data_IF_620447888905
#
_entry.id   IF_620447888905
#
_cell.length_a   1.000
_cell.length_b   1.000
_cell.length_c   1.000
_cell.angle_alpha   90.00
_cell.angle_beta   90.00
_cell.angle_gamma   90.00
#
_symmetry.space_group_name_H-M   'P 1'
#
loop_
_entity.id
_entity.type
_entity.pdbx_description
1 polymer ?
#
# COMPACT_ATOMS: atom_id res chain seq x y z
N UNK A 1 27.13 21.27 61.09
CA UNK A 1 28.68 21.80 60.12
C UNK A 1 28.79 20.11 59.83
N UNK A 2 28.74 20.19 58.10
CA UNK A 2 29.34 19.10 57.25
C UNK A 2 31.02 19.10 57.54
N UNK A 3 31.72 18.19 58.28
CA UNK A 3 33.19 18.15 58.11
C UNK A 3 33.61 18.09 56.51
N UNK A 4 34.71 18.56 56.28
CA UNK A 4 35.27 18.59 54.76
C UNK A 4 35.65 17.17 54.28
N UNK A 5 35.76 16.24 55.17
CA UNK A 5 35.18 14.93 54.54
C UNK A 5 34.32 14.04 54.56
N UNK A 6 33.01 14.52 55.08
CA UNK A 6 31.73 14.21 54.49
C UNK A 6 31.90 15.20 53.26
N UNK A 7 31.67 16.14 52.69
CA UNK A 7 31.62 16.26 51.41
C UNK A 7 32.00 16.04 50.42
N UNK A 8 33.17 15.52 50.27
CA UNK A 8 34.40 14.61 49.91
C UNK A 8 33.56 13.29 49.49
N UNK A 9 32.94 12.47 51.05
CA UNK A 9 32.61 11.19 50.65
C UNK A 9 31.03 11.55 50.03
N UNK A 10 30.54 12.24 50.26
CA UNK A 10 29.30 12.79 49.62
C UNK A 10 29.30 12.90 47.88
N UNK A 11 30.68 13.50 47.71
CA UNK A 11 31.24 13.77 46.33
C UNK A 11 31.32 12.46 45.29
N UNK A 12 32.52 11.56 45.97
CA UNK A 12 32.68 9.98 45.77
C UNK A 12 31.72 9.07 45.47
N UNK A 13 30.77 8.93 46.28
CA UNK A 13 29.52 8.45 46.35
C UNK A 13 28.44 8.94 44.83
N UNK A 14 28.04 10.42 44.94
CA UNK A 14 27.62 10.29 44.05
C UNK A 14 28.45 10.37 42.17
N UNK A 15 29.75 10.38 42.40
CA UNK A 15 30.46 9.68 41.28
C UNK A 15 30.09 8.60 40.93
N UNK A 16 30.31 7.48 41.85
CA UNK A 16 29.80 6.35 41.68
C UNK A 16 28.48 5.96 41.33
N UNK A 17 27.66 6.66 41.94
CA UNK A 17 26.07 6.49 41.45
C UNK A 17 25.93 6.91 39.28
N UNK A 18 26.70 7.66 39.43
CA UNK A 18 26.30 8.67 38.01
C UNK A 18 27.15 7.18 37.27
N UNK A 19 28.62 6.79 37.36
CA UNK A 19 29.26 5.95 36.62
C UNK A 19 27.90 4.97 36.23
N UNK A 20 27.51 4.01 37.57
CA UNK A 20 26.61 2.78 37.43
C UNK A 20 25.73 3.14 36.83
N UNK A 21 24.92 4.16 37.08
CA UNK A 21 23.85 4.44 36.34
C UNK A 21 23.97 5.00 34.90
N UNK A 22 25.19 4.75 34.20
CA UNK A 22 25.46 5.28 32.69
C UNK A 22 25.84 3.95 32.39
N UNK A 23 25.80 2.78 33.00
CA UNK A 23 25.62 1.33 32.43
C UNK A 23 24.30 0.63 32.28
N UNK A 24 23.25 1.24 33.05
CA UNK A 24 21.78 0.74 32.71
C UNK A 24 21.17 1.82 31.59
N UNK A 25 21.45 2.99 31.28
CA UNK A 25 20.67 3.60 30.45
C UNK A 25 21.44 2.85 29.00
N UNK A 26 20.49 2.08 28.47
CA UNK A 26 20.85 1.94 27.26
C UNK A 26 20.01 3.26 26.36
N UNK A 27 20.20 3.43 24.73
CA UNK A 27 20.08 4.37 24.17
C UNK A 27 19.09 3.79 23.33
N UNK A 28 17.99 4.71 23.89
CA UNK A 28 17.07 4.33 23.64
C UNK A 28 16.95 4.61 21.56
N UNK A 29 17.13 3.73 20.94
CA UNK A 29 17.27 3.36 19.84
C UNK A 29 15.67 3.88 18.89
N UNK A 30 15.71 4.48 18.26
CA UNK A 30 14.21 4.03 17.29
C UNK A 30 14.07 3.05 16.73
N UNK A 31 13.44 2.51 16.96
CA UNK A 31 13.93 0.94 16.00
C UNK A 31 13.04 0.82 14.95
N UNK A 32 13.60 2.04 13.83
CA UNK A 32 12.83 1.94 12.39
C UNK A 32 13.54 0.21 12.14
N UNK A 33 12.25 -0.26 11.32
CA UNK A 33 12.93 -1.83 11.43
C UNK A 33 13.15 -1.45 10.07
N UNK A 34 14.10 -1.50 9.39
CA UNK A 34 14.75 -1.63 7.91
C UNK A 34 14.63 -2.37 7.19
N UNK A 35 13.90 -3.79 7.29
CA UNK A 35 14.02 -4.76 6.71
C UNK A 35 11.90 -4.52 5.92
N UNK A 36 11.39 -3.85 6.82
CA UNK A 36 10.15 -3.70 6.13
C UNK A 36 9.92 -2.24 5.30
N UNK A 37 11.33 -1.93 5.13
CA UNK A 37 11.78 -1.08 3.89
C UNK A 37 12.26 -1.29 2.85
N UNK A 38 11.89 -1.86 2.15
CA UNK A 38 12.96 -2.48 0.47
C UNK A 38 13.53 -1.21 0.39
N UNK A 39 14.70 -0.57 0.58
CA UNK A 39 15.24 0.37 -0.55
C UNK A 39 15.03 0.50 -2.02
N UNK A 40 13.86 1.58 -2.89
CA UNK A 40 13.84 1.62 -3.96
C UNK A 40 14.85 1.48 -5.06
N UNK A 41 14.99 0.82 -6.27
CA UNK A 41 15.82 0.94 -7.13
C UNK A 41 16.64 2.30 -7.63
N UNK A 42 17.47 2.56 -7.43
CA UNK A 42 18.06 3.79 -8.31
C UNK A 42 18.62 3.66 -9.77
N UNK A 43 18.83 4.32 -10.55
CA UNK A 43 18.23 5.84 -10.61
C UNK A 43 16.18 5.61 -11.06
N UNK A 44 15.76 4.52 -11.10
CA UNK A 44 14.39 4.35 -11.19
C UNK A 44 13.19 4.44 -10.35
N UNK A 45 13.76 4.51 -8.76
CA UNK A 45 13.06 4.95 -8.20
C UNK A 45 12.84 6.89 -7.90
N UNK A 46 13.58 7.43 -8.57
CA UNK A 46 14.15 8.56 -8.63
C UNK A 46 13.83 9.51 -9.53
N UNK A 47 13.87 8.58 -10.45
CA UNK A 47 13.18 9.28 -12.33
C UNK A 47 11.67 9.17 -12.29
N UNK A 48 11.17 7.89 -11.86
CA UNK A 48 9.59 7.22 -11.83
C UNK A 48 8.64 7.32 -10.72
N UNK A 49 7.79 7.72 -10.73
CA UNK A 49 6.39 7.63 -9.81
C UNK A 49 5.89 6.10 -10.04
N UNK A 50 5.51 5.35 -8.48
CA UNK A 50 5.56 4.54 -7.65
C UNK A 50 4.70 3.40 -8.35
N UNK A 51 3.60 3.81 -9.16
CA UNK A 51 2.88 2.99 -9.80
C UNK A 51 3.43 2.88 -11.11
N UNK A 52 4.28 3.27 -11.22
CA UNK A 52 4.93 2.68 -12.98
C UNK A 52 5.17 1.54 -13.26
N UNK A 53 4.36 1.03 -14.61
CA UNK A 53 4.16 -0.41 -14.76
C UNK A 53 2.56 -0.77 -14.60
N UNK A 54 2.07 -0.22 -13.57
CA UNK A 54 0.24 -0.55 -13.57
C UNK A 54 -0.20 0.20 -13.72
N UNK A 55 0.07 1.74 -14.48
CA UNK A 55 -0.71 2.47 -14.45
C UNK A 55 0.27 3.86 -15.88
N UNK A 56 -0.25 3.72 -16.92
CA UNK A 56 0.25 4.39 -17.88
C UNK A 56 0.37 5.84 -17.58
N UNK A 57 1.79 6.61 -18.08
CA UNK A 57 2.47 7.87 -17.35
C UNK A 57 1.26 8.80 -18.19
N UNK A 58 1.41 9.73 -17.88
CA UNK A 58 0.32 11.05 -18.42
C UNK A 58 1.48 11.82 -19.32
N UNK A 59 0.97 11.79 -20.55
CA UNK A 59 1.97 12.75 -21.50
C UNK A 59 2.01 14.22 -21.02
N UNK A 60 3.42 14.50 -20.95
CA UNK A 60 3.13 16.27 -20.58
C UNK A 60 3.59 16.25 -19.19
N UNK A 61 3.95 15.11 -18.08
CA UNK A 61 4.23 15.11 -16.97
C UNK A 61 4.05 16.58 -16.05
N UNK A 62 3.25 15.64 -14.73
CA UNK A 62 3.44 16.08 -13.44
C UNK A 62 3.15 17.93 -13.02
N UNK A 63 1.63 18.53 -13.28
CA UNK A 63 1.95 19.70 -13.43
C UNK A 63 0.20 19.89 -12.52
N UNK A 64 -0.64 20.39 -11.90
CA UNK A 64 -1.93 20.59 -11.45
C UNK A 64 -2.80 20.26 -12.34
N UNK A 65 -3.69 19.37 -11.85
CA UNK A 65 -4.70 18.99 -12.89
C UNK A 65 -6.44 20.29 -12.84
N UNK A 66 -7.16 20.31 -13.59
CA UNK A 66 -8.28 21.18 -13.73
C UNK A 66 -9.60 20.20 -12.92
N UNK A 67 -9.01 19.16 -12.11
CA UNK A 67 -9.98 18.41 -10.94
C UNK A 67 -10.01 19.71 -9.28
N UNK A 68 -11.44 19.78 -9.26
CA UNK A 68 -11.99 20.43 -8.17
C UNK A 68 -12.94 19.43 -7.53
N UNK A 69 -12.83 20.01 -5.93
CA UNK A 69 -13.68 19.15 -4.92
C UNK A 69 -14.92 18.47 -5.69
N UNK A 70 -15.65 19.04 -6.27
CA UNK A 70 -16.89 18.14 -7.21
C UNK A 70 -16.76 17.25 -7.84
N UNK A 71 -15.56 17.75 -8.56
CA UNK A 71 -14.96 16.53 -9.75
C UNK A 71 -14.54 14.94 -8.83
N UNK A 72 -13.95 15.47 -7.92
CA UNK A 72 -13.18 14.41 -6.78
C UNK A 72 -14.24 13.07 -6.56
N UNK A 73 -15.72 13.48 -6.43
CA UNK A 73 -16.61 12.88 -5.98
C UNK A 73 -16.98 12.08 -6.70
N UNK A 74 -17.11 11.95 -7.89
CA UNK A 74 -17.41 11.09 -9.48
C UNK A 74 -16.39 9.52 -8.82
N UNK A 75 -14.82 10.24 -8.51
CA UNK A 75 -14.41 9.12 -8.26
C UNK A 75 -14.13 7.93 -7.06
N UNK A 76 -15.41 8.39 -6.28
CA UNK A 76 -15.84 7.81 -4.98
C UNK A 76 -16.31 6.70 -5.07
N UNK A 77 -16.17 5.50 -4.64
CA UNK A 77 -16.80 3.96 -5.21
C UNK A 77 -18.40 3.48 -4.30
N UNK A 78 -18.92 4.72 -4.39
CA UNK A 78 -20.07 4.83 -3.51
C UNK A 78 -21.09 5.14 -3.89
N UNK A 79 -21.63 3.62 -5.60
CA UNK A 79 -22.40 3.27 -5.83
C UNK A 79 -24.01 3.29 -5.08
N UNK A 80 -25.14 4.42 -5.98
CA UNK A 80 -26.29 3.91 -5.45
C UNK A 80 -27.12 2.61 -5.72
N UNK A 81 -28.29 2.12 -4.70
CA UNK A 81 -28.80 0.99 -4.91
C UNK A 81 -29.40 0.84 -5.99
N UNK A 82 -28.95 -0.10 -6.62
CA UNK A 82 -29.74 -0.34 -8.17
C UNK A 82 -29.57 -2.08 -8.52
N UNK A 83 -30.49 -2.09 -9.38
CA UNK A 83 -30.86 -3.80 -9.75
C UNK A 83 -29.62 -4.49 -10.55
N UNK A 84 -28.48 -3.19 -11.11
CA UNK A 84 -27.49 -3.57 -11.57
C UNK A 84 -26.49 -4.00 -10.53
N UNK A 85 -26.52 -4.50 -9.15
CA UNK A 85 -26.03 -5.41 -8.11
C UNK A 85 -23.89 -4.43 -8.40
N UNK A 86 -24.39 -3.65 -8.70
CA UNK A 86 -23.21 -2.85 -8.37
C UNK A 86 -22.60 -2.72 -7.03
N UNK A 87 -21.40 -3.06 -7.12
CA UNK A 87 -20.72 -3.15 -4.93
C UNK A 87 -19.87 -1.86 -5.32
N UNK A 88 -19.17 -1.19 -3.80
CA UNK A 88 -18.53 -0.65 -3.62
C UNK A 88 -16.93 -1.28 -4.07
N UNK A 89 -17.04 -2.57 -4.37
CA UNK A 89 -15.60 -3.16 -3.88
C UNK A 89 -15.48 -2.98 -5.31
N UNK A 90 -14.68 -2.06 -6.05
CA UNK A 90 -14.29 -2.45 -7.36
C UNK A 90 -12.72 -2.69 -7.24
N UNK A 91 -12.96 -3.83 -7.57
CA UNK A 91 -11.65 -4.91 -7.59
C UNK A 91 -10.27 -4.16 -9.02
N UNK A 92 -10.90 -3.93 -10.29
CA UNK A 92 -10.45 -2.90 -11.35
C UNK A 92 -10.24 -1.76 -11.37
N UNK A 93 -9.18 -0.73 -11.38
CA UNK A 93 -9.60 0.70 -11.46
C UNK A 93 -9.24 1.11 -12.73
N UNK A 94 -9.24 1.76 -13.08
CA UNK A 94 -8.98 2.64 -14.18
C UNK A 94 -7.82 3.51 -13.83
N UNK A 95 -7.90 4.44 -12.76
CA UNK A 95 -6.99 5.27 -12.31
C UNK A 95 -7.15 5.13 -10.72
N UNK A 96 -5.25 5.51 -10.97
CA UNK A 96 -5.43 5.42 -8.99
C UNK A 96 -5.89 6.42 -8.48
N UNK A 97 -6.49 7.03 -8.66
CA UNK A 97 -7.54 7.82 -7.77
C UNK A 97 -9.04 7.10 -7.81
N UNK A 98 -8.78 7.65 -6.56
CA UNK A 98 -10.23 6.70 -5.52
C UNK A 98 -11.36 8.09 -5.11
N UNK A 99 -11.05 9.21 -5.04
CA UNK A 99 -11.77 10.60 -4.72
C UNK A 99 -11.21 10.77 -3.04
N UNK A 100 -10.69 10.52 -2.80
CA UNK A 100 -9.49 10.85 -1.28
C UNK A 100 -8.74 12.07 -1.50
N UNK A 101 -7.88 12.13 -2.66
CA UNK A 101 -6.91 12.99 -2.83
C UNK A 101 -7.22 14.39 -2.89
N UNK A 102 -6.41 14.65 -1.96
CA UNK A 102 -6.20 16.76 -1.41
C UNK A 102 -5.01 16.86 -1.71
N UNK A 103 -4.69 18.02 -2.15
CA UNK A 103 -5.63 19.17 -2.60
C UNK A 103 -6.55 18.13 -4.29
N UNK A 104 -7.17 18.74 -4.73
CA UNK A 104 -8.57 17.98 -5.21
C UNK A 104 -7.01 18.22 -6.86
N UNK A 105 -6.82 19.36 -7.17
CA UNK A 105 -5.87 19.68 -8.23
C UNK A 105 -4.56 19.23 -8.17
N UNK A 106 -3.89 17.89 -7.28
CA UNK A 106 -3.06 17.48 -7.36
C UNK A 106 -3.27 16.34 -7.68
N UNK A 107 -4.25 15.40 -8.00
CA UNK A 107 -5.21 14.24 -8.45
C UNK A 107 -5.19 13.81 -10.28
N UNK A 108 -4.66 12.47 -10.42
CA UNK A 108 -4.80 12.70 -11.63
C UNK A 108 -3.84 13.54 -12.83
N UNK A 109 -2.62 13.30 -11.78
CA UNK A 109 -1.65 14.35 -12.96
C UNK A 109 -0.65 13.46 -13.13
N UNK A 110 -0.57 12.24 -12.92
CA UNK A 110 0.92 11.41 -12.70
C UNK A 110 0.23 10.42 -13.87
N UNK A 111 -1.00 9.83 -13.95
CA UNK A 111 -1.19 8.24 -14.62
C UNK A 111 -2.34 9.18 -15.79
N UNK A 112 -2.11 8.24 -16.35
CA UNK A 112 -3.41 8.34 -17.58
C UNK A 112 -4.31 7.26 -17.01
N UNK A 113 -5.52 7.14 -17.87
CA UNK A 113 -6.37 5.88 -17.19
C UNK A 113 -5.77 4.72 -18.36
N UNK A 114 -5.80 3.43 -17.85
CA UNK A 114 -5.45 2.15 -18.22
C UNK A 114 -6.55 0.96 -18.56
N UNK A 115 -6.34 0.37 -20.06
CA UNK A 115 -7.45 0.27 -20.42
C UNK A 115 -7.32 -1.17 -19.20
N UNK A 116 -8.70 -1.40 -18.89
CA UNK A 116 -9.16 -2.72 -17.99
C UNK A 116 -9.18 -3.76 -18.77
N UNK A 117 -8.79 -4.73 -18.90
CA UNK A 117 -8.84 -6.54 -19.13
C UNK A 117 -9.82 -6.81 -17.86
N UNK A 118 -10.57 -7.12 -17.99
CA UNK A 118 -11.29 -8.11 -17.12
C UNK A 118 -11.15 -9.64 -17.75
N UNK A 119 -10.31 -10.51 -16.90
CA UNK A 119 -10.74 -11.71 -17.13
C UNK A 119 -12.14 -12.66 -17.45
N UNK A 120 -12.41 -12.95 -18.25
CA UNK A 120 -13.31 -13.54 -18.46
C UNK A 120 -13.24 -14.64 -17.97
N UNK A 121 -14.50 -15.19 -16.97
CA UNK A 121 -15.09 -16.11 -16.28
C UNK A 121 -14.92 -17.44 -16.96
N UNK A 122 -14.21 -18.54 -16.71
CA UNK A 122 -14.36 -20.02 -17.18
C UNK A 122 -16.15 -19.97 -17.95
N UNK A 123 -16.35 -20.85 -19.05
CA UNK A 123 -17.29 -21.10 -19.17
C UNK A 123 -18.29 -22.04 -17.94
N UNK A 124 -19.48 -21.33 -17.77
CA UNK A 124 -20.84 -22.29 -16.65
C UNK A 124 -20.67 -23.85 -17.64
N UNK A 125 -20.31 -24.99 -17.09
CA UNK A 125 -20.70 -26.75 -17.78
C UNK A 125 -22.19 -26.28 -17.60
N UNK A 126 -23.16 -26.66 -18.72
CA UNK A 126 -24.56 -27.40 -18.26
C UNK A 126 -24.20 -28.82 -17.26
N UNK A 127 -25.90 -28.84 -16.44
CA UNK A 127 -25.48 -30.05 -15.47
C UNK A 127 -25.27 -32.00 -15.75
N UNK A 128 -25.97 -31.15 -17.53
CA UNK A 128 -25.67 -32.24 -18.13
C UNK A 128 -24.80 -32.99 -18.35
N UNK A 129 -23.44 -32.19 -18.29
CA UNK A 129 -21.97 -32.67 -18.70
C UNK A 129 -21.00 -33.81 -17.68
N UNK A 130 -20.88 -34.47 -18.37
CA UNK A 130 -20.03 -35.96 -18.28
C UNK A 130 -18.25 -35.17 -16.99
N UNK A 131 -18.09 -34.12 -17.39
CA UNK A 131 -17.20 -33.52 -16.82
C UNK A 131 -16.90 -33.32 -15.53
N UNK A 132 -15.59 -33.20 -14.30
CA UNK A 132 -15.56 -33.21 -13.43
C UNK A 132 -15.64 -32.32 -13.06
N UNK A 133 -16.44 -31.65 -11.80
CA UNK A 133 -16.83 -29.88 -11.37
C UNK A 133 -15.78 -29.85 -10.42
N UNK A 134 -15.67 -28.52 -10.11
CA UNK A 134 -14.88 -27.81 -9.12
C UNK A 134 -16.06 -26.10 -9.17
N UNK A 135 -17.32 -26.20 -8.58
CA UNK A 135 -18.04 -25.35 -8.38
C UNK A 135 -19.09 -25.58 -9.41
N UNK A 136 -19.46 -24.05 -10.38
CA UNK A 136 -20.12 -24.15 -11.71
C UNK A 136 -18.92 -24.66 -13.19
N UNK A 137 -18.18 -24.97 -12.52
CA UNK A 137 -16.67 -25.05 -13.66
C UNK A 137 -16.62 -26.36 -13.99
N UNK A 138 -15.95 -26.78 -15.12
CA UNK A 138 -15.33 -27.59 -15.25
C UNK A 138 -14.02 -27.57 -14.57
N UNK A 139 -13.09 -28.89 -14.67
CA UNK A 139 -11.69 -29.52 -13.71
C UNK A 139 -11.00 -29.59 -15.21
N UNK A 140 -10.38 -29.09 -15.56
CA UNK A 140 -9.27 -29.17 -16.87
C UNK A 140 -8.11 -29.16 -16.17
N UNK A 141 -7.28 -30.59 -16.98
CA UNK A 141 -6.30 -30.93 -16.16
C UNK A 141 -5.24 -30.69 -16.88
N UNK A 142 -5.49 -29.74 -17.89
CA UNK A 142 -4.63 -29.01 -19.12
C UNK A 142 -4.25 -27.47 -19.01
N UNK A 143 -5.15 -26.59 -18.25
CA UNK A 143 -6.11 -25.48 -18.56
C UNK A 143 -4.39 -24.91 -17.66
N UNK A 144 -3.93 -23.69 -18.10
CA UNK A 144 -2.77 -22.94 -17.62
C UNK A 144 -3.03 -22.61 -16.51
N UNK A 145 -1.98 -22.41 -15.94
CA UNK A 145 -2.03 -22.20 -14.12
C UNK A 145 -2.45 -20.54 -13.71
N UNK A 146 -2.60 -19.96 -14.75
CA UNK A 146 -2.40 -18.69 -14.35
C UNK A 146 -3.88 -18.29 -14.50
N UNK A 147 -4.99 -18.85 -14.78
CA UNK A 147 -6.43 -18.90 -14.80
C UNK A 147 -6.94 -19.24 -13.51
N UNK A 148 -6.18 -20.08 -12.47
CA UNK A 148 -6.63 -20.05 -11.30
C UNK A 148 -4.88 -19.80 -9.87
N UNK A 149 -5.38 -18.39 -9.90
CA UNK A 149 -4.25 -17.88 -9.35
C UNK A 149 -3.94 -18.43 -8.28
N UNK A 150 -2.54 -18.96 -8.22
CA UNK A 150 -1.86 -19.63 -6.69
C UNK A 150 -2.41 -18.75 -5.48
N UNK A 151 -3.13 -19.58 -4.69
CA UNK A 151 -3.67 -19.37 -3.54
C UNK A 151 -3.56 -20.84 -3.42
N UNK A 152 -2.18 -21.17 -2.58
CA UNK A 152 -1.95 -22.01 -1.75
C UNK A 152 -1.26 -21.53 -0.94
#
# INVERSE_FOLDING_TARGET
>A
MTSKTDNILFLILALLFALIGSFFFTPVRENFVSHLLQPGEFPTNVTKPLLQGDYPLQKGGGGLSDLDSRSMSAYYPVFPNSYLQRTNNVRYWATPNNGTCSPANMCGTLYENKKINIPQFPPSIPFSSKDTRVNVYAYDADAPSDIYGNNC
#
